data_IF_924976405388
#
_entry.id   IF_924976405388
#
_cell.length_a   1.000
_cell.length_b   1.000
_cell.length_c   1.000
_cell.angle_alpha   90.00
_cell.angle_beta   90.00
_cell.angle_gamma   90.00
#
_symmetry.space_group_name_H-M   'P 1'
#
loop_
_entity.id
_entity.type
_entity.pdbx_description
1 polymer ?
#
# COMPACT_ATOMS: atom_id res chain seq x y z
N UNK A 1 -47.70 64.91 0.69
CA UNK A 1 -46.32 64.18 0.49
C UNK A 1 -46.85 62.14 0.35
N UNK A 2 -47.31 62.36 -1.39
CA UNK A 2 -46.73 61.93 -2.17
C UNK A 2 -45.52 60.84 -1.73
N UNK A 3 -45.90 59.69 -2.70
CA UNK A 3 -46.08 59.11 -3.73
C UNK A 3 -45.55 57.40 -4.14
N UNK A 4 -46.33 56.52 -4.77
CA UNK A 4 -46.45 55.52 -4.83
C UNK A 4 -45.29 54.78 -5.90
N UNK A 5 -44.93 53.45 -5.74
CA UNK A 5 -44.52 52.91 -7.06
C UNK A 5 -43.05 52.13 -6.36
N UNK A 6 -43.04 51.02 -7.11
CA UNK A 6 -43.08 49.92 -8.13
C UNK A 6 -42.75 48.38 -7.52
N UNK A 7 -43.50 47.67 -8.41
CA UNK A 7 -42.97 46.11 -8.80
C UNK A 7 -42.49 46.01 -9.31
N UNK A 8 -41.94 44.25 -9.12
CA UNK A 8 -41.47 43.44 -10.08
C UNK A 8 -42.19 42.05 -10.27
N UNK A 9 -42.89 42.22 -11.42
CA UNK A 9 -42.81 41.19 -11.62
C UNK A 9 -41.84 40.12 -12.40
N UNK A 10 -42.35 38.64 -12.28
CA UNK A 10 -42.71 37.36 -12.83
C UNK A 10 -42.00 37.12 -13.69
N UNK A 11 -42.02 35.53 -14.41
CA UNK A 11 -41.63 35.12 -15.99
C UNK A 11 -40.26 34.56 -15.41
N UNK A 12 -39.61 33.38 -16.12
CA UNK A 12 -39.95 32.51 -16.86
C UNK A 12 -39.54 31.18 -16.71
N UNK A 13 -39.74 29.77 -16.50
CA UNK A 13 -38.78 28.40 -16.90
C UNK A 13 -39.17 29.05 -18.72
N UNK A 14 -38.62 27.70 -19.05
CA UNK A 14 -39.04 26.98 -20.09
C UNK A 14 -37.49 25.31 -20.21
N UNK A 15 -38.42 24.35 -20.68
CA UNK A 15 -38.01 23.71 -21.58
C UNK A 15 -37.17 22.70 -21.06
N UNK A 16 -37.80 21.38 -20.96
CA UNK A 16 -37.54 19.89 -22.08
C UNK A 16 -36.37 19.94 -22.92
N UNK A 17 -35.47 19.24 -22.99
CA UNK A 17 -35.06 18.05 -23.74
C UNK A 17 -34.56 16.94 -23.57
N UNK A 18 -34.67 15.46 -23.63
CA UNK A 18 -34.64 14.10 -23.62
C UNK A 18 -33.30 14.18 -24.82
N UNK A 19 -32.24 13.33 -24.51
CA UNK A 19 -31.31 12.71 -25.75
C UNK A 19 -30.85 11.60 -25.47
N UNK A 20 -31.37 10.81 -26.10
CA UNK A 20 -30.71 8.87 -26.77
C UNK A 20 -29.15 9.19 -26.71
N UNK A 21 -28.55 8.39 -26.14
CA UNK A 21 -27.88 6.72 -27.07
C UNK A 21 -26.96 7.41 -27.92
N UNK A 22 -25.03 7.21 -27.08
CA UNK A 22 -24.75 6.38 -28.23
C UNK A 22 -23.56 5.80 -27.82
N UNK A 23 -24.07 4.16 -28.03
CA UNK A 23 -23.30 3.18 -27.38
C UNK A 23 -21.36 2.75 -28.25
N UNK A 24 -20.60 3.31 -28.05
CA UNK A 24 -19.27 3.44 -28.09
C UNK A 24 -18.52 2.31 -28.15
N UNK A 25 -17.87 1.26 -29.12
CA UNK A 25 -16.94 0.34 -28.98
C UNK A 25 -15.95 0.20 -28.82
N UNK A 26 -15.54 -0.70 -27.51
CA UNK A 26 -14.27 -0.94 -27.16
C UNK A 26 -13.81 -1.72 -27.95
N UNK A 27 -13.09 -1.60 -29.37
CA UNK A 27 -12.37 -2.20 -29.59
C UNK A 27 -11.35 -3.27 -28.79
N UNK A 28 -11.49 -4.32 -28.99
CA UNK A 28 -10.77 -5.67 -28.61
C UNK A 28 -9.59 -5.85 -29.53
N UNK A 29 -8.37 -5.10 -28.95
CA UNK A 29 -7.31 -5.29 -29.94
C UNK A 29 -6.49 -6.61 -29.32
N UNK A 30 -6.45 -7.61 -30.07
CA UNK A 30 -5.71 -8.94 -30.13
C UNK A 30 -4.45 -9.03 -30.29
N UNK A 31 -3.34 -9.18 -29.94
CA UNK A 31 -1.53 -9.54 -30.22
C UNK A 31 -1.53 -10.35 -29.22
N UNK A 32 -1.57 -11.66 -29.68
CA UNK A 32 -0.58 -12.43 -29.92
C UNK A 32 0.45 -13.18 -28.70
N UNK A 33 -0.18 -14.25 -28.47
CA UNK A 33 0.57 -15.39 -27.67
C UNK A 33 1.48 -16.05 -28.38
N UNK A 34 3.08 -15.96 -28.21
CA UNK A 34 4.00 -16.57 -29.00
C UNK A 34 4.30 -17.66 -28.42
N UNK A 35 4.28 -18.73 -28.68
CA UNK A 35 4.30 -19.85 -28.60
C UNK A 35 5.97 -20.55 -29.08
N UNK A 36 6.88 -20.44 -28.08
CA UNK A 36 8.18 -21.15 -28.43
C UNK A 36 7.86 -22.84 -27.68
N UNK A 37 8.11 -23.54 -28.75
CA UNK A 37 7.67 -24.91 -28.50
C UNK A 37 9.57 -25.50 -28.88
N UNK A 38 9.70 -26.61 -28.42
CA UNK A 38 10.90 -27.32 -28.75
C UNK A 38 12.20 -27.22 -27.47
N UNK A 39 12.62 -28.77 -26.68
CA UNK A 39 12.92 -29.85 -27.00
C UNK A 39 12.92 -30.97 -25.52
N UNK A 40 12.25 -32.29 -25.27
CA UNK A 40 12.71 -33.13 -24.30
C UNK A 40 13.81 -33.05 -24.93
N UNK A 41 14.55 -33.69 -23.88
CA UNK A 41 15.67 -35.12 -23.91
C UNK A 41 15.65 -35.80 -22.56
N UNK A 42 15.24 -37.34 -22.68
CA UNK A 42 15.77 -38.33 -21.55
C UNK A 42 17.19 -38.26 -21.65
N UNK A 43 17.06 -38.59 -20.52
CA UNK A 43 18.66 -39.94 -20.30
C UNK A 43 18.58 -40.37 -18.31
N UNK A 44 18.24 -41.67 -19.19
CA UNK A 44 18.62 -42.76 -18.33
C UNK A 44 19.58 -42.91 -17.14
N UNK A 45 19.19 -43.55 -15.66
CA UNK A 45 20.13 -44.02 -14.84
C UNK A 45 21.85 -44.96 -15.67
N UNK A 46 22.55 -44.86 -14.31
CA UNK A 46 22.71 -46.37 -14.26
C UNK A 46 23.01 -46.98 -12.73
N UNK A 47 23.04 -47.99 -12.50
CA UNK A 47 22.92 -48.73 -11.21
C UNK A 47 24.42 -48.50 -10.32
N UNK A 48 24.21 -48.22 -8.94
CA UNK A 48 25.22 -49.31 -8.21
C UNK A 48 26.76 -49.28 -8.30
N UNK A 49 27.28 -49.36 -7.48
CA UNK A 49 28.30 -50.29 -6.88
C UNK A 49 29.06 -49.48 -5.89
N UNK A 50 28.99 -50.86 -4.57
CA UNK A 50 29.96 -50.60 -3.29
C UNK A 50 31.02 -50.84 -3.26
N UNK A 51 31.86 -50.11 -2.83
CA UNK A 51 33.39 -50.59 -2.25
C UNK A 51 33.88 -49.45 -1.47
N UNK A 52 33.56 -49.94 -0.12
CA UNK A 52 34.42 -50.01 0.81
C UNK A 52 35.69 -50.00 0.58
N UNK A 53 36.00 -48.86 1.21
CA UNK A 53 37.26 -49.12 1.81
C UNK A 53 37.48 -48.18 3.54
N UNK A 54 37.75 -48.84 4.27
CA UNK A 54 38.23 -48.65 5.64
C UNK A 54 39.82 -48.73 5.71
N UNK A 55 40.35 -47.33 6.11
CA UNK A 55 41.86 -47.48 6.32
C UNK A 55 41.82 -46.41 7.60
N UNK A 56 42.80 -46.74 8.75
CA UNK A 56 43.10 -46.24 9.52
C UNK A 56 44.63 -45.60 9.80
N UNK A 57 44.85 -44.64 9.88
CA UNK A 57 46.29 -43.93 9.69
C UNK A 57 46.28 -42.70 10.69
N UNK A 58 47.38 -43.42 11.82
CA UNK A 58 47.66 -42.33 13.14
C UNK A 58 48.85 -41.45 12.64
N UNK A 59 48.93 -40.43 13.05
CA UNK A 59 50.22 -39.38 13.03
C UNK A 59 50.44 -38.81 11.52
N UNK A 60 51.12 -37.90 11.99
CA UNK A 60 51.80 -37.36 12.51
C UNK A 60 52.33 -35.55 12.71
N UNK A 61 52.20 -34.93 13.44
CA UNK A 61 52.26 -33.47 13.74
C UNK A 61 53.22 -32.94 12.85
N UNK A 62 53.00 -31.67 11.87
CA UNK A 62 54.11 -30.36 11.66
C UNK A 62 53.59 -29.37 11.65
N UNK A 63 54.12 -28.83 12.09
CA UNK A 63 53.54 -27.00 12.76
C UNK A 63 53.68 -26.31 10.97
N UNK A 64 52.53 -25.91 10.55
CA UNK A 64 51.97 -25.05 9.83
C UNK A 64 51.99 -23.51 10.12
N UNK A 65 52.47 -22.51 10.53
CA UNK A 65 52.45 -21.21 10.57
C UNK A 65 50.75 -20.59 10.21
N UNK A 66 50.17 -19.93 11.34
CA UNK A 66 48.83 -19.76 11.06
C UNK A 66 49.33 -17.82 10.08
N UNK A 67 48.98 -18.29 8.75
CA UNK A 67 49.07 -17.17 7.88
C UNK A 67 47.69 -16.35 8.57
N UNK A 68 47.69 -14.78 8.23
CA UNK A 68 46.76 -14.33 9.57
C UNK A 68 45.76 -14.04 8.39
N UNK A 69 44.47 -14.81 8.88
CA UNK A 69 43.20 -14.18 8.34
C UNK A 69 42.70 -12.83 8.93
N UNK A 70 42.62 -12.26 8.55
CA UNK A 70 41.84 -10.97 8.41
C UNK A 70 40.72 -11.51 8.42
N UNK A 71 40.30 -11.00 9.86
CA UNK A 71 38.83 -11.49 9.84
C UNK A 71 38.27 -9.77 9.39
N UNK A 72 37.98 -9.90 8.11
CA UNK A 72 37.02 -9.00 7.69
C UNK A 72 35.43 -8.93 8.42
N UNK A 73 35.68 -8.16 9.75
CA UNK A 73 34.12 -8.41 10.06
C UNK A 73 33.17 -7.74 8.63
N UNK A 74 32.82 -8.40 8.19
CA UNK A 74 31.63 -7.77 7.29
C UNK A 74 30.43 -7.18 8.50
N UNK A 75 30.63 -6.09 8.49
CA UNK A 75 29.68 -5.34 8.99
C UNK A 75 28.97 -5.61 8.00
N UNK A 76 28.07 -6.70 8.01
CA UNK A 76 26.49 -6.90 7.90
C UNK A 76 26.37 -5.81 8.26
N UNK A 77 25.82 -4.88 7.20
CA UNK A 77 25.07 -3.37 7.34
C UNK A 77 23.52 -4.35 7.29
N UNK A 78 23.09 -4.34 8.40
CA UNK A 78 21.98 -5.26 8.48
C UNK A 78 21.60 -4.02 7.51
N UNK A 79 20.59 -4.04 7.05
CA UNK A 79 19.64 -2.76 6.62
C UNK A 79 18.76 -3.30 7.45
N UNK A 80 19.10 -1.47 8.00
CA UNK A 80 17.78 -1.25 8.63
C UNK A 80 17.00 -1.26 8.47
N UNK A 81 15.92 -2.48 8.68
CA UNK A 81 14.59 -2.00 8.58
C UNK A 81 13.70 -1.12 9.43
N UNK A 82 13.87 -0.41 9.17
CA UNK A 82 12.90 1.07 10.40
C UNK A 82 11.94 0.41 10.54
N UNK A 83 11.60 -0.02 12.06
CA UNK A 83 10.50 -0.71 12.82
C UNK A 83 9.19 0.67 12.54
N UNK A 84 8.94 1.69 11.36
CA UNK A 84 8.83 2.22 11.74
C UNK A 84 7.14 1.96 10.79
N UNK A 85 6.17 1.74 11.40
CA UNK A 85 4.46 2.04 10.73
C UNK A 85 4.33 3.45 9.98
N UNK A 86 4.36 3.14 8.64
CA UNK A 86 4.27 4.34 7.47
C UNK A 86 2.71 4.29 6.61
N UNK A 87 2.45 5.33 6.48
CA UNK A 87 1.25 5.23 5.14
C UNK A 87 1.65 6.28 3.91
N UNK A 88 1.35 5.81 3.08
CA UNK A 88 1.82 5.98 1.66
C UNK A 88 0.29 6.28 1.07
N UNK A 89 0.29 7.27 0.61
CA UNK A 89 -0.65 7.66 -1.09
C UNK A 89 -0.17 7.11 -2.66
N UNK A 90 1.09 6.97 -1.90
CA UNK A 90 1.99 7.10 -3.61
C UNK A 90 2.80 6.25 -3.04
N UNK A 91 3.01 5.00 -3.71
CA UNK A 91 4.47 3.57 -3.06
C UNK A 91 5.36 4.41 -3.03
N UNK A 92 6.61 4.35 -1.85
CA UNK A 92 7.51 4.86 -1.92
C UNK A 92 7.65 6.30 -1.54
N UNK A 93 6.73 6.91 -1.48
CA UNK A 93 6.33 8.44 -0.89
C UNK A 93 5.20 8.37 0.63
N UNK A 94 6.53 8.06 1.48
CA UNK A 94 5.82 8.65 2.78
C UNK A 94 4.86 9.69 3.52
N UNK A 95 3.58 9.90 3.28
CA UNK A 95 2.73 10.63 4.22
C UNK A 95 3.15 11.20 5.21
N UNK A 96 3.45 12.72 5.68
CA UNK A 96 3.76 13.04 7.01
C UNK A 96 2.74 13.58 7.70
N UNK A 97 1.25 13.74 6.62
CA UNK A 97 0.17 14.72 7.52
C UNK A 97 -0.39 13.58 8.40
N UNK A 98 -0.76 13.64 9.87
CA UNK A 98 -1.36 12.70 10.62
C UNK A 98 -3.19 13.04 10.52
N UNK A 99 -3.28 11.53 10.04
CA UNK A 99 -5.07 11.57 9.71
C UNK A 99 -5.77 11.63 10.89
N UNK A 100 -6.99 11.61 11.10
CA UNK A 100 -7.85 11.70 12.20
C UNK A 100 -8.63 10.19 11.56
N UNK A 101 -8.40 9.35 12.75
CA UNK A 101 -9.08 7.82 12.44
C UNK A 101 -10.06 7.93 12.95
N UNK A 102 -11.03 7.33 12.22
CA UNK A 102 -12.73 6.99 13.04
C UNK A 102 -13.06 5.09 12.67
N UNK A 103 -12.88 4.36 13.75
CA UNK A 103 -13.59 3.08 13.70
C UNK A 103 -15.02 2.92 14.05
N UNK A 104 -15.36 2.23 12.91
CA UNK A 104 -16.85 1.77 12.82
C UNK A 104 -17.05 0.12 13.03
N UNK A 105 -17.76 -0.27 13.87
CA UNK A 105 -17.97 -1.50 13.62
C UNK A 105 -19.29 -1.99 13.80
N UNK A 106 -19.85 -3.34 12.76
CA UNK A 106 -21.22 -3.44 12.86
C UNK A 106 -21.66 -4.13 14.16
N UNK A 107 -23.01 -4.30 14.35
CA UNK A 107 -23.74 -4.89 15.72
C UNK A 107 -23.31 -6.47 15.73
N UNK A 108 -23.75 -6.99 14.37
CA UNK A 108 -22.94 -8.85 14.38
C UNK A 108 -21.08 -8.74 14.60
N UNK A 109 -20.52 -7.82 14.87
CA UNK A 109 -19.08 -7.89 15.02
C UNK A 109 -18.14 -8.64 13.71
N UNK A 110 -18.51 -9.07 12.86
CA UNK A 110 -17.85 -9.43 11.67
C UNK A 110 -17.54 -8.24 10.82
N UNK A 111 -18.01 -7.56 11.13
CA UNK A 111 -17.15 -6.39 9.65
C UNK A 111 -17.15 -4.89 10.41
N UNK A 112 -15.63 -4.62 10.02
CA UNK A 112 -15.04 -3.49 11.33
C UNK A 112 -14.95 -2.03 9.45
N UNK A 113 -15.11 -0.66 9.82
CA UNK A 113 -14.50 -0.06 8.83
C UNK A 113 -13.85 0.76 9.02
N UNK A 114 -12.64 1.33 9.15
CA UNK A 114 -11.80 2.10 9.32
C UNK A 114 -11.63 3.65 8.22
N UNK A 115 -12.07 4.57 9.03
CA UNK A 115 -11.79 5.66 7.78
C UNK A 115 -10.94 6.77 8.50
N UNK A 116 -10.02 7.21 7.42
CA UNK A 116 -8.69 7.87 7.65
C UNK A 116 -9.56 9.51 7.18
N UNK A 117 -9.20 10.66 7.64
CA UNK A 117 -9.64 11.68 6.93
C UNK A 117 -8.09 12.58 7.44
N UNK A 118 -7.63 12.61 6.12
CA UNK A 118 -6.53 13.56 6.09
C UNK A 118 -6.95 15.05 5.63
N UNK A 119 -6.41 16.20 6.76
CA UNK A 119 -6.95 17.62 6.55
C UNK A 119 -5.49 17.85 5.92
N UNK A 120 -5.43 18.64 4.40
CA UNK A 120 -4.29 19.21 3.87
C UNK A 120 -2.82 17.76 4.22
N UNK A 121 -3.53 16.84 3.13
CA UNK A 121 -2.17 15.51 3.12
C UNK A 121 -0.69 16.11 2.14
N UNK A 122 0.63 15.74 2.60
CA UNK A 122 1.23 16.24 2.04
C UNK A 122 1.83 15.56 0.73
N UNK A 123 1.00 14.75 0.13
CA UNK A 123 0.56 14.17 -1.29
C UNK A 123 0.31 15.39 -2.00
N UNK A 124 -0.40 16.11 -1.66
CA UNK A 124 -0.45 17.61 -2.68
C UNK A 124 0.37 18.64 -2.62
N UNK A 125 1.24 18.15 -2.00
CA UNK A 125 2.40 19.48 -2.66
C UNK A 125 3.88 18.86 -3.12
N UNK A 126 3.10 17.44 -3.47
CA UNK A 126 4.51 16.73 -4.17
C UNK A 126 3.99 16.67 -5.40
N UNK A 127 5.30 16.72 -6.35
CA UNK A 127 5.69 16.43 -7.71
C UNK A 127 4.88 15.68 -8.33
N UNK A 128 3.73 16.22 -9.34
CA UNK A 128 2.77 15.06 -9.89
C UNK A 128 3.47 14.11 -11.08
N UNK A 129 4.73 14.33 -11.01
CA UNK A 129 5.81 12.91 -11.70
C UNK A 129 5.90 11.75 -10.82
N UNK A 130 6.03 11.77 -9.86
CA UNK A 130 5.78 11.12 -8.91
C UNK A 130 4.59 9.22 -9.03
N UNK A 131 3.04 10.38 -9.65
CA UNK A 131 2.07 9.43 -10.13
C UNK A 131 1.04 9.83 -8.94
N UNK A 132 -0.04 9.53 -9.71
CA UNK A 132 -1.29 9.71 -8.92
C UNK A 132 -1.79 8.95 -7.85
N UNK A 133 -2.74 9.57 -7.16
CA UNK A 133 -3.12 8.99 -5.59
C UNK A 133 -3.76 7.59 -6.28
N UNK A 134 -3.32 6.50 -5.85
CA UNK A 134 -3.89 4.97 -6.49
C UNK A 134 -4.18 4.48 -5.27
N UNK A 135 -4.47 4.61 -3.88
CA UNK A 135 -4.98 4.26 -2.27
C UNK A 135 -4.45 4.69 -1.46
N UNK A 136 -4.58 4.16 -0.62
CA UNK A 136 -4.04 4.13 0.94
C UNK A 136 -2.94 2.74 1.16
N UNK A 137 -1.96 3.13 1.22
CA UNK A 137 -0.39 1.45 1.75
C UNK A 137 -0.57 2.05 3.49
N UNK A 138 -0.60 1.34 3.86
CA UNK A 138 -0.50 0.95 5.46
C UNK A 138 0.43 -0.03 5.75
N UNK A 139 2.09 0.96 6.17
CA UNK A 139 3.42 -0.50 5.97
C UNK A 139 3.44 -0.51 6.94
N UNK A 140 3.97 -1.82 7.22
CA UNK A 140 5.02 -1.99 8.84
C UNK A 140 5.94 -3.57 8.74
N UNK A 141 6.71 -3.84 9.75
CA UNK A 141 7.33 -4.81 9.25
C UNK A 141 6.62 -6.13 9.15
N UNK A 142 5.46 -6.38 9.65
CA UNK A 142 4.19 -7.46 9.30
C UNK A 142 3.90 -7.57 8.29
N UNK A 143 4.14 -6.63 7.38
CA UNK A 143 3.55 -6.43 6.24
C UNK A 143 2.85 -4.87 6.04
N UNK A 144 1.98 -4.82 4.84
CA UNK A 144 1.17 -4.25 4.23
C UNK A 144 -0.44 -4.20 3.90
N UNK A 145 -0.87 -3.55 4.61
CA UNK A 145 -2.16 -3.16 4.93
C UNK A 145 -2.82 -1.85 3.56
N UNK A 146 -3.76 -2.27 2.48
CA UNK A 146 -4.09 -1.46 1.46
C UNK A 146 -5.53 -1.05 0.94
N UNK A 147 -5.87 -0.07 0.41
CA UNK A 147 -6.98 -0.07 0.19
C UNK A 147 -7.07 1.07 -0.75
N UNK A 148 -8.54 0.76 -1.85
CA UNK A 148 -8.32 1.39 -3.14
C UNK A 148 -9.39 2.66 -2.65
N UNK A 149 -10.42 2.59 -1.49
CA UNK A 149 -11.41 3.82 -1.68
C UNK A 149 -10.57 4.75 -0.90
N UNK A 150 -10.20 5.26 -2.06
CA UNK A 150 -9.75 6.86 -1.34
C UNK A 150 -10.41 8.03 -2.52
N UNK A 151 -11.20 8.93 -1.31
CA UNK A 151 -11.71 10.33 -2.28
C UNK A 151 -11.34 11.15 -1.73
N UNK A 152 -11.05 12.27 -3.09
CA UNK A 152 -10.66 13.75 -2.39
C UNK A 152 -11.38 14.67 -1.95
N UNK A 153 -11.72 15.35 -1.05
CA UNK A 153 -12.07 16.45 -0.66
C UNK A 153 -11.60 17.86 -1.40
N UNK A 154 -12.60 18.25 -2.16
CA UNK A 154 -12.76 20.06 -2.61
C UNK A 154 -12.94 20.98 -2.05
N UNK A 155 -12.30 22.16 -1.85
CA UNK A 155 -13.27 23.16 -1.23
C UNK A 155 -13.47 24.05 -2.22
N UNK A 156 -13.92 24.87 -3.05
CA UNK A 156 -13.67 26.41 -3.61
C UNK A 156 -12.97 25.90 -4.49
N UNK A 157 -12.68 24.92 -5.60
CA UNK A 157 -12.04 24.21 -6.63
C UNK A 157 -10.47 23.96 -5.83
N UNK A 158 -9.85 23.89 -4.61
CA UNK A 158 -9.07 23.64 -4.26
C UNK A 158 -9.40 22.26 -3.57
N UNK A 159 -7.77 21.42 -3.37
CA UNK A 159 -7.79 20.27 -2.76
C UNK A 159 -7.49 20.62 -1.28
N UNK A 160 -8.58 20.18 -0.57
CA UNK A 160 -8.31 20.39 0.61
C UNK A 160 -8.10 19.01 1.63
N UNK A 161 -8.36 17.86 1.03
CA UNK A 161 -8.50 16.38 2.39
C UNK A 161 -8.12 15.45 1.32
N UNK A 162 -8.21 14.66 2.35
CA UNK A 162 -8.51 13.18 1.74
C UNK A 162 -9.07 12.55 2.30
N UNK A 163 -10.04 11.52 1.92
CA UNK A 163 -10.84 10.66 2.68
C UNK A 163 -10.26 9.18 2.54
N UNK A 164 -9.82 8.27 3.28
CA UNK A 164 -9.48 6.90 3.01
C UNK A 164 -10.53 6.02 3.79
N UNK A 165 -11.05 5.02 3.28
CA UNK A 165 -11.86 3.49 3.51
C UNK A 165 -11.49 2.29 3.57
N UNK A 166 -11.04 1.99 4.64
CA UNK A 166 -10.24 0.22 4.87
C UNK A 166 -11.70 -0.29 5.40
N UNK A 167 -11.89 -1.30 4.70
CA UNK A 167 -12.89 -2.80 5.04
C UNK A 167 -12.45 -3.83 5.30
N UNK A 168 -12.99 -3.93 6.54
CA UNK A 168 -12.39 -5.08 7.57
C UNK A 168 -13.72 -5.80 7.21
N UNK A 169 -12.91 -7.47 7.06
CA UNK A 169 -14.33 -8.67 6.77
C UNK A 169 -13.86 -9.56 8.08
N UNK A 170 -12.62 -10.14 8.27
CA UNK A 170 -12.79 -10.88 9.26
C UNK A 170 -11.94 -9.95 10.44
N UNK A 171 -11.91 -10.91 12.03
CA UNK A 171 -11.33 -10.55 13.01
C UNK A 171 -9.83 -10.78 12.84
N UNK A 172 -9.79 -11.48 11.91
CA UNK A 172 -7.58 -11.16 11.76
C UNK A 172 -7.26 -10.26 11.09
N UNK A 173 -8.09 -9.42 10.28
CA UNK A 173 -7.65 -8.11 9.56
C UNK A 173 -7.87 -7.21 10.61
N UNK A 174 -8.77 -7.07 11.41
CA UNK A 174 -9.02 -6.40 12.75
C UNK A 174 -7.94 -6.16 13.53
N UNK A 175 -7.34 -7.76 14.04
CA UNK A 175 -6.46 -7.67 14.86
C UNK A 175 -4.71 -6.90 14.39
N UNK A 176 -4.48 -7.30 13.03
CA UNK A 176 -3.89 -6.95 11.91
C UNK A 176 -3.64 -5.14 11.80
N UNK A 177 -4.97 -4.61 11.78
CA UNK A 177 -5.07 -3.66 11.74
C UNK A 177 -4.83 -2.29 13.01
N UNK A 178 -5.49 -3.45 14.35
CA UNK A 178 -4.69 -2.92 15.56
C UNK A 178 -3.43 -2.41 15.86
N UNK A 179 -2.56 -3.43 15.68
CA UNK A 179 -0.92 -3.50 15.71
C UNK A 179 -0.53 -2.74 14.60
N UNK A 180 -0.67 -2.30 13.97
CA UNK A 180 -0.46 -1.18 12.63
C UNK A 180 -0.67 -0.09 13.32
N UNK A 181 -2.09 0.50 13.68
CA UNK A 181 -2.23 1.53 14.65
C UNK A 181 -1.31 1.81 15.99
N UNK A 182 -0.98 0.68 16.01
CA UNK A 182 -0.47 1.09 17.63
C UNK A 182 1.09 1.42 17.63
N UNK A 183 1.96 0.52 16.55
CA UNK A 183 3.00 1.28 16.24
C UNK A 183 3.10 2.03 15.28
N UNK A 184 2.05 2.66 14.36
CA UNK A 184 1.63 3.66 13.76
C UNK A 184 1.92 4.87 14.96
N UNK A 185 0.90 5.02 15.92
CA UNK A 185 0.79 5.90 16.77
C UNK A 185 2.03 6.02 18.10
N UNK A 186 3.12 5.20 18.26
CA UNK A 186 4.06 5.16 18.77
C UNK A 186 5.47 5.78 17.87
N UNK A 187 5.24 5.50 16.88
CA UNK A 187 6.02 6.68 16.01
C UNK A 187 5.99 7.98 15.85
N UNK A 188 5.15 8.47 15.00
CA UNK A 188 4.34 9.44 15.36
C UNK A 188 3.88 10.25 16.26
N UNK A 189 4.23 9.48 17.46
CA UNK A 189 3.84 10.30 19.02
C UNK A 189 2.22 11.00 19.29
N UNK A 190 1.43 10.23 18.41
CA UNK A 190 0.32 10.73 18.90
C UNK A 190 -0.51 10.69 20.25
N UNK A 191 -0.37 11.72 20.75
CA UNK A 191 -0.92 12.35 21.98
C UNK A 191 -2.43 12.02 22.22
N UNK A 192 -3.17 11.45 22.58
CA UNK A 192 -4.48 11.94 23.50
C UNK A 192 -4.72 13.23 23.51
N UNK A 193 -5.14 14.33 22.71
CA UNK A 193 -5.31 15.26 22.59
C UNK A 193 -6.93 15.21 23.11
N UNK A 194 -7.32 14.68 24.67
CA UNK A 194 -8.68 14.93 25.32
C UNK A 194 -9.41 15.93 24.56
N UNK A 195 -10.05 16.34 24.25
CA UNK A 195 -11.51 17.77 23.51
C UNK A 195 -12.54 17.34 24.86
#
# INVERSE_FOLDING_TARGET
MATACISRSALSAPATAGAKAVSGQQKRQTSQLVACRCSGVEASTPLRSRLSLQSSFKGDALVGRPVRAATTKRSSERLVVVDEAVVQFIRGVNEQTIPEVRLTRSRDGTSGTATFVFEQPSVFDQPSDLGDITGLFMIDEEGDLQTVDVSAKFINGKPAGIEARYIMRSEREWDRFMRFMERYAEANNLGFVKK
#
